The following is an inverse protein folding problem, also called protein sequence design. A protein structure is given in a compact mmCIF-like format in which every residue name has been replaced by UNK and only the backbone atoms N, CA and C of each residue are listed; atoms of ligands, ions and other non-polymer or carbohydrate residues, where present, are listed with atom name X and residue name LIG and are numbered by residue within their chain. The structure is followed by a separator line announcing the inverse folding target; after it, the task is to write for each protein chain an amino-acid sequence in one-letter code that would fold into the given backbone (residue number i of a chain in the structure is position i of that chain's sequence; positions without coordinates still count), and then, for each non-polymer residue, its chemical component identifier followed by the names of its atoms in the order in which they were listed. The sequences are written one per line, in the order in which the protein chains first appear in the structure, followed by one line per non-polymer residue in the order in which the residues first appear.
data_IF_676153394473
#
_entry.id   IF_676153394473
#
_cell.length_a   1.000
_cell.length_b   1.000
_cell.length_c   1.000
_cell.angle_alpha   90.00
_cell.angle_beta   90.00
_cell.angle_gamma   90.00
#
_symmetry.space_group_name_H-M   'P 1'
#
loop_
_entity.id
_entity.type
_entity.pdbx_description
1 polymer ?
#
# COMPACT_ATOMS: atom_id res chain seq x y z
N UNK A 1 11.75 -0.37 -21.55
CA UNK A 1 12.21 -1.64 -21.40
C UNK A 1 11.03 -2.39 -22.19
N UNK A 2 9.29 -2.13 -21.68
CA UNK A 2 8.29 -3.16 -22.15
C UNK A 2 8.09 -2.39 -23.71
N UNK A 3 7.76 -1.36 -23.44
CA UNK A 3 7.34 -0.46 -25.06
C UNK A 3 8.43 -0.80 -26.18
N UNK A 4 10.11 -0.53 -25.18
CA UNK A 4 11.14 0.12 -26.04
C UNK A 4 11.38 -1.58 -26.96
N UNK A 5 10.92 -2.71 -26.18
CA UNK A 5 10.88 -4.31 -27.04
C UNK A 5 10.22 -4.51 -27.88
N UNK A 6 8.58 -3.38 -27.98
CA UNK A 6 7.17 -3.60 -29.06
C UNK A 6 7.92 -2.72 -30.53
N UNK A 7 8.37 -1.56 -29.87
CA UNK A 7 8.75 -0.17 -31.04
C UNK A 7 9.75 -1.13 -32.03
N UNK A 8 10.90 -1.80 -31.59
CA UNK A 8 11.75 -2.39 -32.14
C UNK A 8 11.08 -3.82 -32.73
N UNK A 9 10.40 -4.38 -32.46
CA UNK A 9 9.63 -5.84 -33.55
C UNK A 9 8.86 -4.78 -34.39
N UNK A 10 8.26 -3.78 -34.46
CA UNK A 10 7.65 -2.93 -35.36
C UNK A 10 8.44 -2.52 -36.48
N UNK A 11 9.57 -2.09 -36.20
CA UNK A 11 11.08 -1.60 -36.99
C UNK A 11 11.22 -2.84 -37.63
N UNK A 12 11.38 -3.89 -37.21
CA UNK A 12 11.94 -5.20 -38.00
C UNK A 12 11.18 -5.49 -38.99
N UNK A 13 10.04 -5.45 -38.38
CA UNK A 13 8.34 -5.35 -39.64
C UNK A 13 8.47 -4.68 -40.42
N UNK A 14 8.99 -3.61 -40.11
CA UNK A 14 9.10 -2.26 -41.49
C UNK A 14 10.03 -2.43 -42.43
N UNK A 15 11.55 -2.71 -41.67
CA UNK A 15 12.50 -3.05 -42.08
C UNK A 15 12.42 -4.36 -43.61
N UNK A 16 11.56 -5.35 -43.29
CA UNK A 16 11.16 -6.27 -44.16
C UNK A 16 12.22 -7.29 -43.24
N UNK A 17 12.39 -7.73 -42.25
CA UNK A 17 13.54 -8.25 -41.62
C UNK A 17 12.83 -9.69 -41.02
N UNK A 18 11.54 -9.40 -40.91
CA UNK A 18 10.37 -9.95 -40.36
C UNK A 18 9.41 -10.70 -41.73
N UNK A 19 8.87 -12.14 -41.51
CA UNK A 19 7.66 -11.92 -42.20
C UNK A 19 6.34 -11.75 -41.48
N UNK A 20 5.05 -11.78 -41.86
CA UNK A 20 4.34 -11.07 -40.94
C UNK A 20 3.51 -12.24 -39.75
N UNK A 21 3.86 -13.41 -40.52
CA UNK A 21 3.66 -14.27 -39.60
C UNK A 21 4.44 -14.68 -38.33
N UNK A 22 5.83 -14.43 -38.73
CA UNK A 22 6.81 -14.82 -37.71
C UNK A 22 6.38 -13.20 -36.29
N UNK A 23 6.29 -12.16 -37.28
CA UNK A 23 5.64 -11.02 -36.51
C UNK A 23 4.73 -11.45 -35.22
N UNK A 24 3.72 -12.10 -35.64
CA UNK A 24 2.59 -11.79 -34.97
C UNK A 24 2.98 -13.44 -34.43
N UNK A 25 3.44 -14.25 -34.22
CA UNK A 25 4.31 -15.14 -33.46
C UNK A 25 5.12 -14.55 -32.18
N UNK A 26 6.23 -14.15 -32.26
CA UNK A 26 6.57 -13.35 -31.43
C UNK A 26 5.79 -12.28 -30.59
N UNK A 27 4.95 -11.26 -31.08
CA UNK A 27 3.40 -11.01 -30.71
C UNK A 27 3.39 -11.44 -29.73
N UNK A 28 2.84 -12.37 -29.96
CA UNK A 28 2.11 -13.29 -29.58
C UNK A 28 2.53 -14.15 -28.25
N UNK A 29 3.49 -14.67 -28.20
CA UNK A 29 4.43 -14.79 -27.53
C UNK A 29 5.53 -14.03 -26.54
N UNK A 30 5.92 -12.57 -26.97
CA UNK A 30 6.08 -11.48 -26.28
C UNK A 30 4.78 -11.15 -25.57
N UNK A 31 3.57 -11.35 -25.76
CA UNK A 31 2.41 -10.81 -25.09
C UNK A 31 1.75 -12.19 -24.30
N UNK A 32 2.00 -13.09 -23.96
CA UNK A 32 2.08 -14.28 -23.65
C UNK A 32 3.50 -14.46 -22.57
N UNK A 33 4.26 -13.86 -22.39
CA UNK A 33 5.83 -13.86 -21.95
C UNK A 33 5.78 -12.68 -20.93
N UNK A 34 5.24 -11.55 -21.45
CA UNK A 34 3.90 -10.60 -20.99
C UNK A 34 3.42 -10.85 -19.73
N UNK A 35 2.21 -11.48 -20.20
CA UNK A 35 1.39 -12.00 -19.39
C UNK A 35 1.57 -12.93 -18.40
N UNK A 36 2.24 -14.43 -18.23
CA UNK A 36 1.99 -15.00 -17.23
C UNK A 36 2.92 -14.25 -15.51
N UNK A 37 3.31 -13.53 -14.96
CA UNK A 37 3.23 -12.47 -14.10
C UNK A 37 2.79 -11.34 -13.56
N UNK A 38 1.24 -10.97 -14.18
CA UNK A 38 0.51 -10.03 -13.96
C UNK A 38 -0.55 -10.33 -12.86
N UNK A 39 -1.51 -12.05 -13.70
CA UNK A 39 -2.73 -12.58 -12.63
C UNK A 39 -2.18 -13.18 -11.74
N UNK A 40 -1.21 -13.37 -11.26
CA UNK A 40 -1.35 -14.29 -9.82
C UNK A 40 -1.48 -13.31 -8.97
N UNK A 41 -0.77 -11.84 -9.06
CA UNK A 41 -1.02 -10.20 -7.91
C UNK A 41 -2.02 -9.18 -8.06
N UNK A 42 -2.73 -9.61 -8.55
CA UNK A 42 -4.16 -8.92 -8.86
C UNK A 42 -5.01 -9.15 -7.69
N UNK A 43 -4.63 -7.82 -7.05
CA UNK A 43 -5.47 -8.00 -5.69
C UNK A 43 -6.91 -6.86 -5.80
N UNK A 44 -7.33 -7.15 -4.98
CA UNK A 44 -9.31 -6.35 -5.09
C UNK A 44 -9.08 -5.19 -6.10
N UNK A 45 -9.78 -4.73 -6.71
CA UNK A 45 -9.81 -4.08 -7.78
C UNK A 45 -8.83 -3.52 -8.92
N UNK A 46 -7.91 -4.91 -9.36
CA UNK A 46 -6.76 -4.81 -10.18
C UNK A 46 -5.69 -3.70 -9.96
N UNK A 47 -5.42 -3.72 -8.51
CA UNK A 47 -4.32 -2.89 -8.47
C UNK A 47 -3.03 -3.56 -7.86
N UNK A 48 -1.76 -2.96 -7.83
CA UNK A 48 -0.83 -3.68 -7.83
C UNK A 48 -0.92 -3.90 -6.09
N UNK A 49 0.07 -4.66 -5.37
CA UNK A 49 0.42 -4.79 -4.04
C UNK A 49 0.74 -3.39 -3.62
N UNK A 50 1.83 -2.82 -4.34
CA UNK A 50 2.42 -1.46 -3.54
C UNK A 50 0.97 -0.31 -4.13
N UNK A 51 0.40 -0.49 -4.86
CA UNK A 51 -0.62 0.27 -4.81
C UNK A 51 -1.84 0.40 -3.44
N UNK A 52 -2.12 -0.61 -3.90
CA UNK A 52 -3.18 -1.67 -2.79
C UNK A 52 -2.91 -0.57 -1.15
N UNK A 53 -1.59 -1.06 -0.84
CA UNK A 53 -1.27 -0.69 0.36
C UNK A 53 -0.66 0.66 0.41
N UNK A 54 -1.07 1.65 -0.30
CA UNK A 54 -0.38 2.72 -0.16
C UNK A 54 -1.99 3.35 -0.18
N UNK A 55 -3.03 2.98 -1.02
CA UNK A 55 -4.15 3.34 -0.67
C UNK A 55 -4.76 3.41 0.96
N UNK A 56 -4.12 1.93 1.48
CA UNK A 56 -4.63 0.69 3.02
C UNK A 56 -4.01 2.52 3.76
N UNK A 57 -2.63 3.19 3.70
CA UNK A 57 -2.19 3.95 4.72
C UNK A 57 -3.31 5.53 4.26
N UNK A 58 -3.45 6.21 2.97
CA UNK A 58 -3.82 7.18 2.71
C UNK A 58 -5.10 7.32 3.28
N UNK A 59 -5.62 6.17 3.32
CA UNK A 59 -7.10 6.54 4.03
C UNK A 59 -7.63 6.56 5.24
N UNK A 60 -6.41 6.10 5.82
CA UNK A 60 -6.04 6.54 7.63
C UNK A 60 -6.52 7.84 7.52
N UNK A 61 -6.43 8.84 7.06
CA UNK A 61 -6.12 10.57 6.82
C UNK A 61 -7.61 10.91 7.30
N UNK A 62 -8.43 9.87 6.46
CA UNK A 62 -9.93 10.47 7.10
C UNK A 62 -10.39 9.75 8.73
N UNK A 63 -10.15 10.16 9.50
CA UNK A 63 -10.30 10.10 11.03
C UNK A 63 -11.98 8.94 11.14
N UNK A 64 -12.07 8.25 11.56
CA UNK A 64 -13.02 7.49 11.65
C UNK A 64 -13.41 6.65 10.36
N UNK A 65 -13.99 7.14 9.60
CA UNK A 65 -14.38 6.05 8.26
C UNK A 65 -13.34 5.76 7.92
N UNK A 66 -12.35 6.40 7.68
CA UNK A 66 -11.10 5.83 6.59
C UNK A 66 -10.43 4.92 7.44
N UNK A 67 -10.17 4.89 9.23
CA UNK A 67 -9.54 3.88 9.53
C UNK A 67 -10.31 2.67 9.67
N UNK A 68 -11.42 2.80 9.24
CA UNK A 68 -12.77 1.01 9.58
C UNK A 68 -12.42 0.58 8.12
N UNK A 69 -12.12 1.43 6.92
CA UNK A 69 -12.04 1.50 5.50
C UNK A 69 -10.52 0.58 5.21
N UNK A 70 -9.71 0.70 5.76
CA UNK A 70 -8.07 0.52 5.87
C UNK A 70 -8.41 -0.58 6.55
N UNK A 71 -9.26 -0.87 7.89
CA UNK A 71 -9.15 -2.66 8.38
C UNK A 71 -9.62 -3.51 7.08
N UNK A 72 -10.84 -3.08 6.68
CA UNK A 72 -11.77 -3.33 5.39
C UNK A 72 -10.87 -3.95 4.75
N UNK A 73 -10.10 -3.04 3.51
CA UNK A 73 -9.13 -3.88 2.68
C UNK A 73 -8.25 -4.19 3.22
N UNK A 74 -7.35 -4.12 4.22
CA UNK A 74 -6.80 -5.30 5.00
C UNK A 74 -7.42 -6.54 4.71
N UNK A 75 -8.47 -6.81 5.33
CA UNK A 75 -9.34 -8.38 5.58
C UNK A 75 -9.45 -8.21 4.41
N UNK A 76 -9.72 -8.28 3.28
CA UNK A 76 -9.92 -8.74 1.90
C UNK A 76 -9.02 -8.52 1.54
N UNK A 77 -7.76 -8.10 1.03
CA UNK A 77 -6.73 -8.58 0.99
C UNK A 77 -5.13 -9.30 1.31
N UNK A 78 -5.24 -9.42 2.72
CA UNK A 78 -4.59 -10.43 3.76
C UNK A 78 -3.95 -11.39 3.08
N UNK A 79 -4.35 -12.07 1.79
CA UNK A 79 -4.50 -13.22 1.62
C UNK A 79 -2.85 -12.81 0.65
N UNK A 80 -3.03 -11.57 0.49
CA UNK A 80 -1.44 -11.28 -0.55
C UNK A 80 -0.09 -10.88 0.95
N UNK A 81 0.86 -11.21 0.72
CA UNK A 81 1.82 -11.24 2.28
C UNK A 81 2.20 -9.88 2.19
N UNK A 82 2.28 -8.82 0.48
CA UNK A 82 2.57 -7.31 1.13
C UNK A 82 1.32 -6.95 1.71
N UNK A 83 0.22 -6.91 1.58
CA UNK A 83 -0.71 -6.45 2.08
C UNK A 83 -0.76 -7.12 4.16
N UNK A 84 -1.11 -8.60 3.67
CA UNK A 84 -0.55 -8.64 5.36
C UNK A 84 0.17 -7.92 6.08
N UNK A 85 1.58 -7.93 6.01
CA UNK A 85 2.32 -7.46 6.46
C UNK A 85 1.99 -6.01 6.82
N UNK A 86 1.81 -5.31 5.85
CA UNK A 86 1.89 -3.02 5.98
C UNK A 86 0.74 -3.31 6.39
N UNK A 87 -0.74 -4.08 6.50
CA UNK A 87 -1.69 -4.22 7.13
C UNK A 87 -1.76 -4.43 9.03
N UNK A 88 -0.87 -5.63 9.09
CA UNK A 88 -0.22 -5.89 10.85
C UNK A 88 0.14 -4.37 11.21
N UNK A 89 0.60 -4.00 10.48
CA UNK A 89 1.79 -2.48 11.06
C UNK A 89 0.16 -1.52 11.25
N UNK A 90 -0.55 -1.74 10.07
CA UNK A 90 -1.63 -0.76 10.41
C UNK A 90 -2.85 -0.89 11.37
N UNK A 91 -2.78 -1.86 12.00
CA UNK A 91 -3.66 -2.19 13.03
C UNK A 91 -2.98 -2.09 14.18
N UNK A 92 -1.40 -2.53 14.60
CA UNK A 92 -0.61 -2.58 15.25
C UNK A 92 -0.85 -0.76 15.60
N UNK A 93 -0.75 0.28 14.80
CA UNK A 93 -1.04 1.55 15.44
C UNK A 93 -1.92 2.18 15.66
N UNK A 94 -3.13 1.55 14.94
CA UNK A 94 -4.78 1.57 15.11
C UNK A 94 -4.99 1.58 16.93
N UNK A 95 -4.78 -0.07 16.80
CA UNK A 95 -5.16 -0.23 18.81
C UNK A 95 -3.93 0.40 19.18
N UNK A 96 -2.86 1.48 18.69
CA UNK A 96 -1.59 1.85 19.82
C UNK A 96 -2.27 3.38 20.09
N UNK A 97 -2.92 3.72 19.18
CA UNK A 97 -3.07 5.40 19.12
C UNK A 97 -4.34 5.31 19.99
N UNK A 98 -5.17 4.24 19.86
CA UNK A 98 -6.53 4.08 21.12
C UNK A 98 -6.07 3.90 22.25
N UNK A 99 -5.47 3.30 22.64
CA UNK A 99 -4.41 2.98 23.76
C UNK A 99 -4.02 4.06 24.80
N UNK A 100 -3.34 5.02 23.78
CA UNK A 100 -1.99 6.45 23.88
C UNK A 100 -3.80 7.21 24.56
N UNK A 101 -4.43 7.36 22.95
CA UNK A 101 -6.13 7.69 23.28
C UNK A 101 -6.29 7.59 25.01
N UNK A 102 -6.72 6.62 25.45
CA UNK A 102 -7.30 6.36 26.46
C UNK A 102 -6.19 6.74 27.54
N UNK A 103 -5.24 6.43 27.74
CA UNK A 103 -4.40 6.60 28.53
C UNK A 103 -4.12 8.39 28.93
N UNK A 104 -4.18 9.14 27.78
CA UNK A 104 -3.89 10.28 28.02
C UNK A 104 -4.65 11.22 28.31
N UNK A 105 -6.22 10.94 28.30
CA UNK A 105 -8.10 11.26 28.64
C UNK A 105 -7.91 11.91 30.35
N UNK A 106 -7.23 10.75 31.39
CA UNK A 106 -7.14 11.08 32.19
C UNK A 106 -5.98 12.00 33.01
N UNK A 107 -4.96 11.81 31.90
CA UNK A 107 -3.62 13.34 31.89
C UNK A 107 -4.38 14.16 31.91
N UNK A 108 -5.54 14.71 31.04
CA UNK A 108 -5.82 16.19 30.51
C UNK A 108 -6.81 16.77 32.09
N UNK A 109 -7.29 15.75 32.81
CA UNK A 109 -7.96 16.00 33.93
C UNK A 109 -7.12 16.37 35.11
N UNK A 110 -5.68 15.62 35.45
CA UNK A 110 -5.07 15.66 36.22
C UNK A 110 -3.98 16.11 36.48
N UNK A 111 -3.16 17.07 34.76
CA UNK A 111 -2.42 17.72 34.80
C UNK A 111 -3.47 19.57 34.54
N UNK A 112 -4.54 19.74 34.47
CA UNK A 112 -5.45 21.24 34.84
C UNK A 112 -5.00 21.43 32.86
N UNK A 113 -5.25 20.63 31.97
CA UNK A 113 -5.16 20.57 30.31
C UNK A 113 -4.24 20.52 29.80
N UNK A 114 -3.07 20.51 30.70
CA UNK A 114 -1.21 20.25 30.20
C UNK A 114 -1.34 18.91 29.14
N UNK A 115 -2.29 17.62 29.43
CA UNK A 115 -2.32 16.70 28.50
C UNK A 115 -2.93 16.76 27.47
N UNK A 116 -3.71 17.96 26.72
CA UNK A 116 -3.89 18.53 25.56
C UNK A 116 -3.04 18.44 24.57
N UNK A 117 -1.29 19.14 25.04
CA UNK A 117 -0.08 18.56 24.11
C UNK A 117 -0.07 17.14 23.41
N UNK A 118 -0.43 16.16 25.04
CA UNK A 118 -0.55 14.97 24.04
C UNK A 118 -1.11 14.63 22.99
N UNK A 119 -2.25 14.89 23.19
CA UNK A 119 -3.26 14.57 21.71
C UNK A 119 -2.51 15.49 20.47
N UNK A 120 -2.28 16.47 20.90
CA UNK A 120 -2.11 17.27 19.19
C UNK A 120 -0.78 16.62 18.92
N UNK A 121 0.03 16.44 19.96
CA UNK A 121 1.15 14.80 19.21
C UNK A 121 0.79 13.75 18.72
N UNK A 122 -0.08 13.43 19.77
CA UNK A 122 -0.77 11.92 18.91
C UNK A 122 -1.38 12.15 17.69
N UNK A 123 -2.50 13.21 17.55
CA UNK A 123 -2.64 13.62 16.27
C UNK A 123 -1.44 14.04 15.20
N UNK A 124 -0.43 14.75 15.52
CA UNK A 124 0.31 15.18 14.29
C UNK A 124 0.77 13.34 13.73
N UNK A 125 1.52 12.53 14.95
CA UNK A 125 1.59 11.09 14.41
C UNK A 125 0.77 10.56 13.56
N UNK A 126 -0.03 10.67 13.75
CA UNK A 126 -1.68 9.99 13.04
C UNK A 126 -2.03 10.57 11.54
N UNK A 127 -1.16 11.85 11.72
CA UNK A 127 -1.54 12.41 10.32
C UNK A 127 -0.27 12.20 9.39
N UNK A 128 1.05 12.38 9.82
CA UNK A 128 2.23 11.94 9.47
C UNK A 128 2.50 10.53 8.87
N UNK A 129 2.08 9.43 9.72
CA UNK A 129 2.57 8.42 9.70
C UNK A 129 1.86 7.83 8.44
N UNK A 130 0.76 7.50 8.31
CA UNK A 130 0.07 6.99 6.88
C UNK A 130 0.70 8.04 5.84
N UNK A 131 0.76 9.02 5.47
CA UNK A 131 1.89 9.89 4.47
C UNK A 131 2.74 8.86 4.47
N UNK A 132 3.81 8.80 5.48
CA UNK A 132 5.26 8.13 5.19
C UNK A 132 4.56 6.63 4.60
N UNK A 133 3.64 5.89 5.13
CA UNK A 133 3.88 4.80 5.10
C UNK A 133 3.25 4.56 3.71
N UNK A 134 2.64 5.21 3.42
CA UNK A 134 1.50 5.18 2.27
C UNK A 134 2.93 5.29 0.72
N UNK A 135 3.95 6.61 0.74
CA UNK A 135 5.11 6.48 -0.06
C UNK A 135 5.64 5.69 0.03
N UNK A 136 5.98 5.16 1.13
CA UNK A 136 7.16 3.85 1.40
C UNK A 136 6.32 2.46 0.60
N UNK A 137 4.95 2.52 0.81
CA UNK A 137 4.15 1.72 0.40
C UNK A 137 4.06 1.47 -1.49
N UNK A 138 4.26 2.75 -1.88
CA UNK A 138 4.58 3.14 -3.34
C UNK A 138 5.49 2.06 -4.11
N UNK A 139 6.68 2.23 -3.15
CA UNK A 139 8.02 2.19 -3.27
C UNK A 139 8.09 0.69 -3.08
N UNK A 140 7.09 -0.51 -2.88
CA UNK A 140 6.99 -1.68 -2.66
C UNK A 140 7.47 -2.18 -1.35
N UNK A 141 7.74 -0.81 -0.31
CA UNK A 141 8.60 -1.25 1.03
C UNK A 141 7.27 -1.38 2.07
N UNK A 142 7.16 -2.23 2.56
CA UNK A 142 6.78 -2.28 3.94
C UNK A 142 7.00 -1.20 5.24
N UNK A 143 6.31 -0.71 6.02
CA UNK A 143 6.65 0.85 6.42
C UNK A 143 5.94 0.21 8.02
N UNK A 144 7.05 -0.28 8.87
CA UNK A 144 6.53 -0.55 10.32
C UNK A 144 6.48 1.10 10.95
N UNK A 145 5.45 1.61 11.88
CA UNK A 145 4.65 3.25 12.29
C UNK A 145 6.04 2.78 13.76
N UNK A 146 6.63 4.07 13.59
CA UNK A 146 7.30 4.44 15.07
C UNK A 146 6.47 4.54 16.02
N UNK A 147 6.46 3.88 17.24
CA UNK A 147 5.50 3.71 18.58
C UNK A 147 4.32 3.37 18.16
N UNK A 148 4.07 2.10 17.23
CA UNK A 148 3.37 1.01 17.16
C UNK A 148 4.02 -0.09 17.82
N UNK A 149 2.73 -0.30 18.90
CA UNK A 149 2.86 -1.89 20.02
C UNK A 149 2.60 -3.28 18.69
N UNK A 150 3.55 -3.83 18.86
CA UNK A 150 3.77 -5.28 17.82
C UNK A 150 2.50 -6.04 18.35
N UNK A 151 1.63 -5.66 18.14
CA UNK A 151 0.32 -6.88 18.22
C UNK A 151 -0.11 -8.13 18.04
N UNK A 152 0.05 -7.93 16.49
CA UNK A 152 0.54 -9.17 15.42
C UNK A 152 1.32 -8.55 14.89
N UNK A 153 1.86 -9.71 14.78
CA UNK A 153 3.44 -10.12 13.64
C UNK A 153 3.47 -9.99 11.87
#
# INVERSE_FOLDING_TARGET
MKIENLEKLNEMRKSGAISEEEYQQIKANLLESVSPSEEENELPMGLSASNYCSIMNFIQLFFGAGWVISIILWVIGKDNEQVRQQGNYIINWLISCLLYGIIAAPLIIFTLGLGVFFYIALGICSLLFPIIGGLKSLNGTAWKYPLSIPFLK
#
